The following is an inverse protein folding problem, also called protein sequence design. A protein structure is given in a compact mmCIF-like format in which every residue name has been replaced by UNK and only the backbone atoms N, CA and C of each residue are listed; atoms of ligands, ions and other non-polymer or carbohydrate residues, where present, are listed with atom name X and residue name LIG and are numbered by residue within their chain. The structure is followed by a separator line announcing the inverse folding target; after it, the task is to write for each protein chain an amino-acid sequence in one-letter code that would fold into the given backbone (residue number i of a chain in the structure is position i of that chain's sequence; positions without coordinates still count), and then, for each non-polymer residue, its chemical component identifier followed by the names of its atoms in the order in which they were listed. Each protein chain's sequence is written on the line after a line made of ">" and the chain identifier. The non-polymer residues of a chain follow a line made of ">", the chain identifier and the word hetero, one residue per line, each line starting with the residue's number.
data_IF_935803247470
#
_entry.id   IF_935803247470
#
_cell.length_a   1.000
_cell.length_b   1.000
_cell.length_c   1.000
_cell.angle_alpha   90.00
_cell.angle_beta   90.00
_cell.angle_gamma   90.00
#
_symmetry.space_group_name_H-M   'P 1'
#
loop_
_entity.id
_entity.type
_entity.pdbx_description
1 polymer ?
#
# COMPACT_ATOMS: atom_id res chain seq x y z
N UNK A 1 13.47 -1.34 24.76
CA UNK A 1 13.56 -0.51 23.77
C UNK A 1 12.81 0.35 23.17
N UNK A 2 12.26 -1.55 22.22
CA UNK A 2 11.17 -0.49 20.84
C UNK A 2 10.15 -0.07 21.45
N UNK A 3 9.28 -0.57 22.26
CA UNK A 3 8.10 -0.74 23.02
C UNK A 3 8.11 0.91 23.75
N UNK A 4 9.24 1.81 24.31
CA UNK A 4 9.57 2.72 25.38
C UNK A 4 9.47 3.30 23.57
N UNK A 5 9.93 3.54 22.35
CA UNK A 5 10.01 4.48 21.81
C UNK A 5 9.00 4.75 21.00
N UNK A 6 8.25 3.90 20.46
CA UNK A 6 6.80 4.06 20.15
C UNK A 6 5.90 4.42 20.80
N UNK A 7 6.19 4.49 22.49
CA UNK A 7 5.38 5.52 23.53
C UNK A 7 5.77 6.30 23.32
N UNK A 8 6.85 6.93 23.14
CA UNK A 8 7.10 8.39 22.80
C UNK A 8 6.71 9.00 21.63
N UNK A 9 6.68 8.13 20.86
CA UNK A 9 6.35 8.95 19.46
C UNK A 9 4.68 9.20 19.66
N UNK A 10 4.36 7.86 20.30
CA UNK A 10 2.52 8.04 20.52
C UNK A 10 2.22 9.08 21.17
N UNK A 11 3.27 9.86 22.24
CA UNK A 11 3.29 10.55 23.30
C UNK A 11 3.25 11.88 22.26
N UNK A 12 4.36 12.27 21.48
CA UNK A 12 4.77 13.35 20.40
C UNK A 12 3.71 13.88 19.25
N UNK A 13 3.09 12.60 19.28
CA UNK A 13 1.80 12.56 18.50
C UNK A 13 0.79 13.27 18.85
N UNK A 14 0.40 12.88 20.51
CA UNK A 14 -0.69 13.56 20.99
C UNK A 14 -0.94 14.45 21.41
N UNK A 15 0.90 15.23 21.83
CA UNK A 15 1.13 16.60 22.06
C UNK A 15 1.34 17.66 21.02
N UNK A 16 1.18 16.89 19.88
CA UNK A 16 1.52 17.77 18.25
C UNK A 16 -0.41 18.03 18.10
N UNK A 17 -1.12 17.41 18.55
CA UNK A 17 -2.56 17.44 18.26
C UNK A 17 -2.93 18.47 19.13
N UNK A 18 -2.74 18.53 20.63
CA UNK A 18 -3.37 19.36 21.33
C UNK A 18 -2.60 20.95 21.24
N UNK A 19 -1.64 20.51 20.27
CA UNK A 19 -0.92 22.04 20.23
C UNK A 19 -1.68 22.34 18.52
N UNK A 20 -2.10 22.01 18.15
CA UNK A 20 -2.87 22.13 16.48
C UNK A 20 -4.22 23.35 16.41
N UNK A 21 -4.52 22.86 17.95
CA UNK A 21 -5.50 23.53 18.08
C UNK A 21 -5.78 25.38 18.63
N UNK A 22 -4.45 26.00 18.54
CA UNK A 22 -4.09 26.91 18.63
C UNK A 22 -3.06 27.91 17.34
N UNK A 23 -3.68 28.53 16.43
CA UNK A 23 -3.35 29.00 15.64
C UNK A 23 -2.07 29.12 14.61
N UNK A 24 -1.63 29.35 13.51
CA UNK A 24 -0.66 29.40 12.93
C UNK A 24 0.80 29.42 13.14
N UNK A 25 1.64 28.62 12.82
CA UNK A 25 2.82 28.31 12.54
C UNK A 25 3.37 26.93 12.45
N UNK A 26 4.32 26.65 11.29
CA UNK A 26 4.29 24.96 10.83
C UNK A 26 5.17 25.11 11.86
N UNK A 27 4.76 24.07 13.21
CA UNK A 27 5.69 23.41 14.18
C UNK A 27 6.35 22.44 13.50
N UNK A 28 7.60 22.18 13.23
CA UNK A 28 8.56 21.12 13.18
C UNK A 28 8.16 20.37 14.34
N UNK A 29 8.09 18.88 14.50
CA UNK A 29 8.25 18.57 15.54
C UNK A 29 9.55 17.95 16.34
N UNK A 30 10.14 18.10 17.58
CA UNK A 30 11.70 17.78 17.65
C UNK A 30 11.82 16.43 17.10
N UNK A 31 12.63 16.45 16.19
CA UNK A 31 13.11 15.15 16.03
C UNK A 31 14.39 14.69 16.87
N UNK A 32 14.76 13.81 17.26
CA UNK A 32 16.59 13.36 17.79
C UNK A 32 17.12 13.78 16.84
N UNK A 33 17.99 14.95 16.69
CA UNK A 33 18.31 15.47 15.88
C UNK A 33 19.13 14.76 14.66
N UNK A 34 18.85 14.94 13.04
CA UNK A 34 19.44 14.69 12.60
C UNK A 34 19.13 12.76 11.85
N UNK A 35 17.91 12.27 12.15
CA UNK A 35 17.43 10.87 11.65
C UNK A 35 16.38 11.56 10.68
N UNK A 36 16.44 11.17 9.62
CA UNK A 36 15.04 11.05 8.63
C UNK A 36 14.57 10.07 9.29
N UNK A 37 13.13 10.08 9.08
CA UNK A 37 12.33 9.06 9.94
C UNK A 37 11.85 8.07 8.20
N UNK A 38 12.15 8.70 7.36
CA UNK A 38 11.57 7.71 5.90
C UNK A 38 12.85 7.98 4.77
N UNK A 39 13.17 6.65 4.03
CA UNK A 39 14.19 6.85 3.17
C UNK A 39 13.14 6.50 1.81
N UNK A 40 13.25 7.19 0.92
CA UNK A 40 13.12 7.24 -0.34
C UNK A 40 13.51 6.51 -1.58
N UNK A 41 12.89 5.62 -2.46
CA UNK A 41 13.91 4.89 -3.39
C UNK A 41 12.67 4.84 -4.68
N UNK A 42 13.33 5.67 -5.58
CA UNK A 42 12.35 5.64 -7.06
C UNK A 42 12.91 4.81 -8.12
N UNK A 43 11.68 4.08 -8.94
CA UNK A 43 11.99 3.59 -10.18
C UNK A 43 11.61 4.26 -10.84
N UNK A 44 12.10 4.56 -12.45
CA UNK A 44 11.79 5.13 -13.16
C UNK A 44 12.12 4.68 -14.75
N UNK A 45 11.84 4.31 -15.43
CA UNK A 45 12.19 4.40 -16.77
C UNK A 45 13.79 3.86 -16.71
N UNK A 46 14.73 2.88 -17.46
CA UNK A 46 16.08 3.41 -17.30
C UNK A 46 16.41 4.38 -17.86
N UNK A 47 15.72 5.00 -19.09
CA UNK A 47 16.07 6.10 -19.83
C UNK A 47 15.70 7.22 -19.31
N UNK A 48 15.29 7.32 -18.35
CA UNK A 48 14.75 8.88 -17.96
C UNK A 48 15.47 9.30 -16.59
N UNK A 49 15.39 10.05 -16.42
CA UNK A 49 16.43 11.17 -15.31
C UNK A 49 15.21 11.86 -14.57
N UNK A 50 15.23 12.28 -13.63
CA UNK A 50 14.48 13.39 -13.01
C UNK A 50 15.07 14.56 -13.12
N UNK A 51 14.23 15.47 -13.06
CA UNK A 51 14.61 17.20 -13.63
C UNK A 51 15.34 17.27 -11.98
N UNK A 52 16.07 18.39 -12.03
CA UNK A 52 16.84 18.45 -10.57
C UNK A 52 15.96 19.44 -9.98
N UNK A 53 15.06 20.21 -9.99
CA UNK A 53 13.39 20.30 -9.40
C UNK A 53 13.05 19.26 -8.82
N UNK A 54 13.40 18.43 -9.26
CA UNK A 54 11.61 16.88 -8.43
C UNK A 54 12.70 16.58 -6.98
N UNK A 55 11.50 16.92 -6.07
CA UNK A 55 12.58 16.26 -5.10
C UNK A 55 12.26 15.28 -4.58
N UNK A 56 12.55 14.10 -5.33
CA UNK A 56 12.84 12.97 -6.20
C UNK A 56 14.05 12.87 -6.66
N UNK A 57 14.86 13.93 -7.56
CA UNK A 57 16.31 13.69 -8.38
C UNK A 57 17.30 12.63 -7.34
N UNK A 58 17.93 12.07 -7.52
CA UNK A 58 18.52 11.59 -7.23
C UNK A 58 18.58 10.53 -5.95
N UNK A 59 17.44 10.33 -6.08
CA UNK A 59 16.96 8.93 -5.33
C UNK A 59 16.26 7.32 -6.45
N UNK A 60 16.74 7.86 -7.29
CA UNK A 60 16.67 6.47 -8.37
C UNK A 60 17.65 5.61 -7.91
N UNK A 61 16.96 4.31 -7.95
CA UNK A 61 18.03 3.22 -7.56
C UNK A 61 18.77 2.95 -9.03
N UNK A 62 19.92 2.38 -9.07
CA UNK A 62 20.51 2.16 -10.10
C UNK A 62 20.49 1.03 -10.68
N UNK A 63 19.60 -0.31 -10.39
CA UNK A 63 19.16 -1.37 -11.30
C UNK A 63 17.78 -1.25 -11.31
N UNK A 64 17.33 -0.42 -12.44
CA UNK A 64 15.96 -0.44 -13.56
C UNK A 64 15.80 -0.81 -14.30
N UNK A 65 14.58 -0.82 -14.83
CA UNK A 65 13.79 -1.67 -16.28
C UNK A 65 12.80 -1.28 -16.38
N UNK A 66 12.25 -1.55 -17.75
CA UNK A 66 11.51 -0.84 -18.91
C UNK A 66 10.34 -1.21 -17.96
N UNK A 67 9.17 -0.71 -17.38
CA UNK A 67 7.58 -1.18 -17.54
C UNK A 67 7.00 -1.34 -18.02
N UNK A 68 6.06 -2.34 -18.21
CA UNK A 68 4.39 -1.70 -19.04
C UNK A 68 3.57 -2.20 -18.08
N UNK A 69 2.27 -1.52 -18.41
CA UNK A 69 1.05 -1.65 -17.42
C UNK A 69 1.04 -3.29 -17.25
N UNK A 70 0.44 -3.75 -16.23
CA UNK A 70 -0.35 -4.87 -16.13
C UNK A 70 0.73 -6.17 -16.17
N UNK A 71 1.80 -6.10 -16.71
CA UNK A 71 2.97 -6.76 -16.67
C UNK A 71 3.72 -7.03 -15.65
N UNK A 72 4.64 -8.29 -15.44
CA UNK A 72 5.28 -8.92 -14.37
C UNK A 72 6.69 -8.14 -14.48
N UNK A 73 7.08 -6.97 -15.55
CA UNK A 73 8.36 -5.84 -15.46
C UNK A 73 8.06 -5.24 -13.90
N UNK A 74 6.67 -5.17 -14.05
CA UNK A 74 6.06 -3.94 -12.31
C UNK A 74 6.58 -4.55 -11.23
N UNK A 75 6.51 -6.37 -11.20
CA UNK A 75 6.90 -6.82 -10.04
C UNK A 75 8.37 -7.10 -10.14
N UNK A 76 8.97 -7.01 -11.28
CA UNK A 76 10.83 -6.80 -11.29
C UNK A 76 10.87 -5.34 -10.65
N UNK A 77 10.69 -4.62 -10.98
CA UNK A 77 10.61 -3.39 -10.36
C UNK A 77 10.59 -3.26 -8.92
N UNK A 78 9.32 -3.60 -8.95
CA UNK A 78 8.97 -3.51 -7.35
C UNK A 78 10.30 -4.21 -6.53
N UNK A 79 10.56 -5.70 -6.98
CA UNK A 79 11.63 -6.29 -6.28
C UNK A 79 12.86 -5.57 -6.09
N UNK A 80 13.25 -4.98 -7.14
CA UNK A 80 14.65 -4.36 -7.29
C UNK A 80 14.76 -2.77 -6.20
N UNK A 81 13.50 -2.29 -5.73
CA UNK A 81 13.17 -1.39 -5.02
C UNK A 81 13.56 -1.72 -3.69
N UNK A 82 12.65 -3.30 -3.47
CA UNK A 82 13.01 -3.75 -2.47
C UNK A 82 14.08 -3.62 -1.93
N UNK A 83 14.89 -4.31 -2.51
CA UNK A 83 16.65 -4.76 -2.82
C UNK A 83 17.34 -3.73 -2.56
N UNK A 84 17.19 -2.47 -3.14
CA UNK A 84 18.20 -0.90 -2.59
C UNK A 84 17.65 -1.00 -1.47
N UNK A 85 16.09 -0.91 -1.01
CA UNK A 85 15.67 -0.26 0.28
C UNK A 85 16.62 -1.29 1.33
N UNK A 86 16.21 -2.61 1.54
CA UNK A 86 17.06 -3.28 2.31
C UNK A 86 18.22 -3.31 2.40
N UNK A 87 19.02 -2.46 1.87
CA UNK A 87 20.23 -2.48 1.86
C UNK A 87 20.80 -1.35 3.37
N UNK A 88 20.02 -0.77 3.74
CA UNK A 88 19.67 -0.11 4.83
C UNK A 88 18.76 -0.68 6.24
N UNK A 89 19.71 -1.09 6.99
CA UNK A 89 19.10 -2.34 7.93
C UNK A 89 18.04 -1.49 8.75
N UNK A 90 17.95 -0.45 9.04
CA UNK A 90 17.35 0.73 9.38
C UNK A 90 15.99 0.77 9.31
N UNK A 91 15.75 0.51 7.55
CA UNK A 91 14.50 0.48 7.40
C UNK A 91 13.31 -1.18 7.86
N UNK A 92 12.44 -0.61 8.15
CA UNK A 92 11.69 -2.41 9.02
C UNK A 92 9.96 -2.13 8.06
N UNK A 93 9.97 -1.11 7.59
CA UNK A 93 8.65 -1.03 6.60
C UNK A 93 8.77 -0.58 5.83
N UNK A 94 8.06 -1.47 4.12
CA UNK A 94 8.52 -0.63 2.96
C UNK A 94 7.52 -0.55 2.64
N UNK A 95 6.54 0.79 1.84
CA UNK A 95 5.61 1.06 1.77
C UNK A 95 6.10 1.08 0.37
N UNK A 96 4.92 0.50 -0.48
CA UNK A 96 4.90 1.08 -1.91
C UNK A 96 3.76 2.10 -2.30
N UNK A 97 4.33 3.08 -2.98
CA UNK A 97 3.99 3.88 -3.69
C UNK A 97 3.67 4.49 -5.06
N UNK A 98 2.98 5.16 -5.72
CA UNK A 98 3.01 5.69 -7.07
C UNK A 98 3.49 7.12 -6.93
N UNK A 99 3.82 7.92 -8.03
CA UNK A 99 4.18 8.84 -8.36
C UNK A 99 3.52 9.49 -7.80
N UNK A 100 2.08 9.67 -7.52
CA UNK A 100 0.67 10.52 -7.85
C UNK A 100 0.08 10.16 -6.29
N UNK A 101 0.66 9.05 -5.42
CA UNK A 101 0.41 9.36 -4.16
C UNK A 101 0.41 10.09 -3.09
N UNK A 102 -0.31 10.82 -2.77
CA UNK A 102 0.13 12.15 -1.44
C UNK A 102 -0.62 11.47 -0.14
N UNK A 103 0.24 11.97 1.11
CA UNK A 103 -0.11 11.21 2.64
C UNK A 103 -0.88 12.48 3.01
N UNK A 104 -2.06 11.06 3.54
CA UNK A 104 -2.96 11.90 4.33
C UNK A 104 -2.84 12.44 5.88
N UNK A 105 -1.50 12.27 6.40
CA UNK A 105 -1.56 12.11 7.76
C UNK A 105 0.21 13.03 7.75
N UNK A 106 0.29 13.94 8.98
CA UNK A 106 2.00 14.17 8.88
C UNK A 106 2.86 13.02 9.32
N UNK A 107 4.47 13.41 8.79
CA UNK A 107 5.18 11.87 8.70
C UNK A 107 5.57 11.47 9.85
N UNK A 108 5.65 11.67 11.01
CA UNK A 108 5.64 11.31 12.07
C UNK A 108 4.28 10.86 12.90
N UNK A 109 3.16 11.20 12.27
CA UNK A 109 2.12 10.30 12.79
C UNK A 109 1.60 8.79 11.91
N UNK A 110 2.13 9.38 10.22
CA UNK A 110 2.05 8.05 9.44
C UNK A 110 3.50 6.81 9.82
N UNK A 111 4.75 8.01 10.55
CA UNK A 111 5.85 6.63 10.78
C UNK A 111 5.18 6.21 12.07
N UNK A 112 4.28 6.65 13.28
CA UNK A 112 4.19 5.94 14.21
C UNK A 112 3.61 4.94 14.15
N UNK A 113 2.07 5.19 13.42
CA UNK A 113 1.39 4.13 12.42
C UNK A 113 1.81 2.95 11.92
N UNK A 114 2.30 3.15 11.12
CA UNK A 114 3.24 2.03 10.00
C UNK A 114 4.63 1.26 11.13
N UNK A 115 4.75 1.74 12.42
CA UNK A 115 5.88 0.94 13.04
C UNK A 115 5.04 0.62 14.39
N UNK A 116 3.68 0.74 14.48
CA UNK A 116 2.75 0.22 15.36
C UNK A 116 2.62 -1.14 15.26
N UNK A 117 2.25 -1.44 14.13
CA UNK A 117 1.92 -2.29 12.79
C UNK A 117 2.62 -3.92 12.78
N UNK A 118 2.11 -4.73 13.52
CA UNK A 118 3.25 -5.97 13.59
C UNK A 118 3.51 -6.62 12.38
N UNK A 119 2.32 -6.96 11.42
CA UNK A 119 1.88 -7.61 10.43
C UNK A 119 2.38 -6.61 9.08
N UNK A 120 2.29 -7.11 7.82
CA UNK A 120 2.54 -6.75 6.60
C UNK A 120 0.87 -5.89 6.15
N UNK A 121 0.15 -5.29 5.71
CA UNK A 121 -1.01 -5.08 4.82
C UNK A 121 -0.41 -5.17 3.49
N UNK A 122 -1.37 -6.84 3.29
CA UNK A 122 -1.52 -7.63 2.01
C UNK A 122 -2.46 -8.69 2.08
N UNK A 123 -3.58 -8.23 1.26
CA UNK A 123 -4.33 -9.25 1.44
C UNK A 123 -4.10 -10.48 0.94
N UNK A 124 -3.06 -11.32 1.43
CA UNK A 124 -2.96 -12.84 1.43
C UNK A 124 -3.47 -13.95 2.30
N UNK A 125 -4.69 -13.74 2.92
CA UNK A 125 -5.59 -14.67 3.37
C UNK A 125 -6.11 -15.39 2.40
N UNK A 126 -6.67 -16.97 2.75
CA UNK A 126 -7.64 -17.46 1.87
C UNK A 126 -9.03 -16.64 1.88
N UNK A 127 -9.23 -16.49 0.53
CA UNK A 127 -10.74 -15.48 0.47
C UNK A 127 -11.59 -16.52 0.83
N UNK A 128 -12.84 -15.52 1.46
CA UNK A 128 -14.25 -16.38 1.90
C UNK A 128 -14.85 -16.84 0.88
N UNK A 129 -15.66 -17.66 0.76
CA UNK A 129 -16.46 -18.41 0.10
C UNK A 129 -17.13 -17.20 -1.04
N UNK A 130 -17.17 -17.12 -2.51
CA UNK A 130 -18.20 -16.49 -3.06
C UNK A 130 -17.55 -15.19 -3.60
N UNK A 131 -15.98 -15.08 -3.15
CA UNK A 131 -14.84 -13.80 -2.79
C UNK A 131 -14.17 -14.06 -4.50
N UNK A 132 -14.29 -13.17 -5.38
CA UNK A 132 -13.60 -13.07 -6.83
C UNK A 132 -12.35 -12.64 -6.27
N UNK A 133 -11.26 -13.75 -6.68
CA UNK A 133 -9.74 -13.06 -6.17
C UNK A 133 -9.29 -13.38 -8.13
N UNK A 134 -9.84 -13.35 -9.01
CA UNK A 134 -9.43 -13.36 -10.60
C UNK A 134 -8.32 -14.55 -10.50
N UNK A 135 -9.52 -15.64 -10.09
CA UNK A 135 -9.00 -17.08 -10.44
C UNK A 135 -9.49 -17.32 -11.90
N UNK A 136 -10.01 -16.85 -12.72
CA UNK A 136 -9.69 -16.46 -14.27
C UNK A 136 -8.66 -16.36 -14.66
N UNK A 137 -7.90 -15.42 -14.45
CA UNK A 137 -6.44 -14.98 -14.04
C UNK A 137 -5.61 -16.11 -14.14
N UNK A 138 -5.26 -17.01 -13.49
CA UNK A 138 -4.58 -18.25 -12.80
C UNK A 138 -4.47 -18.97 -14.55
N UNK A 139 -3.15 -19.38 -14.33
CA UNK A 139 -2.86 -20.54 -15.42
C UNK A 139 -2.64 -21.70 -14.39
N UNK A 140 -2.94 -22.89 -14.91
CA UNK A 140 -2.56 -24.72 -14.87
C UNK A 140 -1.21 -24.49 -14.85
N UNK A 141 -0.37 -23.91 -16.09
CA UNK A 141 1.19 -23.62 -15.66
C UNK A 141 1.61 -22.80 -14.86
N UNK A 142 1.38 -22.11 -13.92
CA UNK A 142 1.59 -21.52 -12.88
C UNK A 142 1.84 -22.43 -11.60
N UNK A 143 1.32 -23.62 -11.38
CA UNK A 143 1.55 -24.50 -10.84
C UNK A 143 2.69 -25.59 -10.62
N UNK A 144 3.84 -24.58 -10.15
CA UNK A 144 5.40 -25.22 -10.04
C UNK A 144 5.85 -24.59 -8.59
N UNK A 145 7.01 -25.62 -8.23
CA UNK A 145 7.75 -25.27 -7.00
C UNK A 145 6.44 -25.10 -5.81
N UNK A 146 6.93 -23.89 -5.22
CA UNK A 146 5.64 -24.16 -3.67
C UNK A 146 4.32 -23.20 -4.08
N UNK A 147 4.22 -22.80 -5.55
CA UNK A 147 2.96 -22.24 -5.93
C UNK A 147 2.21 -22.79 -6.09
N UNK A 148 0.80 -23.13 -5.60
CA UNK A 148 -0.38 -23.65 -6.15
C UNK A 148 -1.72 -23.25 -6.40
N UNK A 149 -2.38 -23.56 -7.08
CA UNK A 149 -3.97 -22.99 -7.21
C UNK A 149 -4.51 -22.41 -5.79
N UNK A 150 -4.10 -23.30 -4.70
CA UNK A 150 -5.13 -22.68 -3.75
C UNK A 150 -4.10 -21.75 -2.99
N UNK A 151 -3.09 -21.50 -3.30
CA UNK A 151 -2.53 -20.19 -2.98
C UNK A 151 -2.45 -18.89 -3.50
N UNK A 152 -3.40 -18.88 -4.50
CA UNK A 152 -3.94 -17.90 -5.65
C UNK A 152 -4.68 -16.66 -4.74
N UNK A 153 -4.28 -15.54 -4.97
CA UNK A 153 -4.70 -14.52 -4.07
C UNK A 153 -4.63 -13.17 -5.24
N UNK A 154 -5.65 -12.31 -4.35
CA UNK A 154 -5.55 -11.03 -5.36
C UNK A 154 -5.20 -10.07 -4.02
N UNK A 155 -4.59 -8.99 -4.11
CA UNK A 155 -4.24 -7.99 -3.34
C UNK A 155 -4.14 -6.54 -4.40
N UNK A 156 -4.04 -5.26 -3.72
CA UNK A 156 -3.60 -4.21 -4.28
C UNK A 156 -2.37 -4.29 -4.57
N UNK A 157 -1.64 -3.66 -5.40
CA UNK A 157 -0.67 -3.50 -5.45
C UNK A 157 0.38 -2.41 -4.68
N UNK A 158 -0.42 -1.99 -3.74
CA UNK A 158 0.05 -0.71 -3.27
C UNK A 158 -0.01 -1.10 -1.71
N UNK A 159 1.12 -1.88 -1.56
CA UNK A 159 1.36 -2.64 0.23
C UNK A 159 2.14 -2.14 1.01
N UNK A 160 2.18 -2.84 2.11
CA UNK A 160 3.24 -2.52 3.08
C UNK A 160 3.66 -3.39 3.70
N UNK A 161 4.83 -3.58 3.86
CA UNK A 161 5.68 -4.56 4.15
C UNK A 161 6.30 -4.76 5.21
N UNK A 162 6.64 -5.96 6.22
CA UNK A 162 7.65 -6.10 6.92
C UNK A 162 8.80 -6.42 6.35
N UNK A 163 9.88 -6.14 7.05
CA UNK A 163 11.09 -6.48 6.80
C UNK A 163 11.56 -7.75 6.49
N UNK A 164 10.97 -8.79 6.90
CA UNK A 164 11.22 -10.17 6.75
C UNK A 164 10.49 -10.27 5.51
N UNK A 165 8.92 -10.25 5.22
CA UNK A 165 8.30 -10.34 3.82
C UNK A 165 9.40 -9.76 2.59
N UNK A 166 9.80 -8.07 2.64
CA UNK A 166 10.46 -7.68 2.20
C UNK A 166 11.80 -8.31 1.28
N UNK A 167 12.32 -8.72 2.27
CA UNK A 167 13.70 -9.87 2.06
C UNK A 167 13.40 -11.03 1.14
N UNK A 168 12.47 -11.63 1.89
CA UNK A 168 11.50 -12.49 0.95
C UNK A 168 11.50 -12.90 -0.45
N UNK A 169 10.76 -11.49 -0.21
CA UNK A 169 10.52 -11.12 -1.84
C UNK A 169 11.26 -10.40 -2.85
N UNK A 170 12.50 -10.06 -2.66
CA UNK A 170 13.45 -9.56 -2.80
C UNK A 170 14.17 -10.51 -3.37
N UNK A 171 14.56 -11.37 -2.60
CA UNK A 171 15.25 -12.87 -2.67
C UNK A 171 14.55 -14.20 -3.80
N UNK A 172 13.48 -14.08 -3.94
CA UNK A 172 12.34 -14.84 -4.49
C UNK A 172 12.84 -15.47 -6.15
N UNK A 173 13.58 -16.01 -6.10
CA UNK A 173 13.74 -16.88 -7.70
C UNK A 173 12.23 -17.98 -8.01
N UNK A 174 11.77 -18.40 -7.51
CA UNK A 174 10.88 -19.64 -7.46
C UNK A 174 9.44 -19.41 -8.26
N UNK A 175 9.46 -18.62 -7.63
CA UNK A 175 7.72 -17.82 -7.74
C UNK A 175 7.60 -16.91 -8.73
N UNK A 176 8.40 -15.59 -8.65
CA UNK A 176 8.66 -14.94 -9.51
C UNK A 176 9.28 -15.66 -11.01
N UNK A 177 9.80 -16.52 -11.26
CA UNK A 177 10.26 -16.88 -12.73
C UNK A 177 8.84 -17.53 -13.12
N UNK A 178 7.83 -18.38 -12.35
CA UNK A 178 6.60 -18.46 -12.51
C UNK A 178 5.87 -17.56 -12.71
N UNK A 179 6.03 -16.43 -12.47
CA UNK A 179 4.83 -15.22 -12.66
C UNK A 179 5.28 -14.32 -14.02
N UNK A 180 6.98 -14.78 -14.26
CA UNK A 180 7.36 -13.88 -15.45
C UNK A 180 7.13 -15.10 -16.80
N UNK A 181 7.41 -16.34 -16.51
CA UNK A 181 6.98 -17.13 -17.67
C UNK A 181 5.08 -17.33 -17.97
N UNK A 182 4.55 -17.39 -16.80
CA UNK A 182 3.46 -17.80 -17.12
C UNK A 182 2.01 -16.43 -16.43
N UNK A 183 2.12 -15.72 -16.29
CA UNK A 183 1.44 -14.30 -15.52
C UNK A 183 1.62 -13.61 -16.70
N UNK A 184 1.25 -14.23 -18.05
CA UNK A 184 1.21 -12.72 -19.32
C UNK A 184 -0.10 -12.49 -19.37
N UNK A 185 -0.25 -11.11 -20.16
CA UNK A 185 -1.13 -10.70 -21.14
C UNK A 185 -1.03 -10.95 -22.55
N UNK A 186 -2.42 -11.54 -22.91
CA UNK A 186 -2.43 -12.25 -24.03
C UNK A 186 -3.23 -13.47 -24.20
N UNK A 187 -3.13 -13.51 -25.82
CA UNK A 187 -3.43 -15.11 -26.01
C UNK A 187 -3.04 -16.63 -25.11
N UNK A 188 -3.95 -16.65 -24.49
CA UNK A 188 -3.52 -18.24 -23.78
C UNK A 188 -3.95 -19.89 -24.40
N UNK A 189 -3.21 -20.14 -25.03
CA UNK A 189 -3.04 -21.26 -25.77
C UNK A 189 -3.78 -22.40 -25.15
N UNK A 190 -4.23 -22.87 -23.73
CA UNK A 190 -4.31 -23.70 -22.94
C UNK A 190 -5.99 -23.14 -22.67
N UNK A 191 -6.53 -21.82 -22.64
CA UNK A 191 -7.57 -21.58 -22.62
C UNK A 191 -8.04 -21.47 -23.81
N UNK A 192 -7.40 -21.10 -25.08
CA UNK A 192 -7.88 -21.14 -26.12
C UNK A 192 -8.60 -19.47 -26.15
N UNK A 193 -8.25 -18.25 -24.97
CA UNK A 193 -8.53 -17.10 -25.35
C UNK A 193 -7.68 -16.49 -24.71
N UNK A 194 -7.95 -14.78 -25.34
CA UNK A 194 -7.70 -13.89 -24.36
C UNK A 194 -7.19 -13.91 -22.75
N UNK A 195 -5.73 -13.98 -22.03
CA UNK A 195 -5.93 -13.59 -20.31
C UNK A 195 -5.24 -12.65 -20.05
N UNK A 196 -5.70 -12.26 -19.18
CA UNK A 196 -4.81 -10.74 -18.33
C UNK A 196 -4.92 -10.82 -17.11
N UNK A 197 -3.33 -11.13 -16.79
CA UNK A 197 -3.19 -11.75 -15.68
C UNK A 197 -2.77 -10.79 -14.72
N UNK A 198 -2.32 -9.48 -14.44
CA UNK A 198 -2.40 -8.75 -13.72
C UNK A 198 -1.28 -8.48 -12.32
N UNK A 199 0.27 -9.13 -12.76
CA UNK A 199 1.27 -10.01 -11.46
C UNK A 199 1.14 -9.21 -10.84
N UNK A 200 1.08 -7.60 -11.50
CA UNK A 200 1.42 -6.69 -9.83
C UNK A 200 0.06 -6.42 -8.72
N UNK A 201 -1.16 -7.24 -9.15
CA UNK A 201 -2.15 -7.58 -7.96
C UNK A 201 -2.47 -9.26 -7.30
N UNK A 202 -1.04 -10.23 -8.06
CA UNK A 202 -1.26 -11.40 -7.46
C UNK A 202 -0.53 -12.09 -7.05
N UNK A 203 0.84 -11.63 -7.87
CA UNK A 203 2.33 -12.32 -7.33
C UNK A 203 2.88 -11.72 -5.31
N UNK A 204 2.47 -10.54 -4.61
CA UNK A 204 3.76 -10.58 -3.67
C UNK A 204 2.03 -11.61 -2.78
N UNK A 205 0.61 -11.29 -2.41
CA UNK A 205 -0.17 -11.84 -1.64
C UNK A 205 -0.31 -13.79 -2.11
N UNK A 206 0.24 -14.01 -3.46
CA UNK A 206 -0.05 -15.79 -3.57
C UNK A 206 1.80 -16.23 -3.17
N UNK A 207 2.90 -15.43 -3.21
CA UNK A 207 3.82 -15.98 -2.75
C UNK A 207 3.87 -15.78 -1.02
N UNK A 208 3.28 -14.59 -0.45
CA UNK A 208 3.00 -15.02 1.17
C UNK A 208 2.16 -16.27 1.16
N UNK A 209 0.89 -16.40 0.49
CA UNK A 209 0.23 -17.53 1.00
C UNK A 209 1.05 -18.65 0.56
N UNK A 210 1.62 -18.87 -0.60
CA UNK A 210 2.67 -19.92 -0.83
C UNK A 210 3.37 -20.59 -0.09
N UNK A 211 3.94 -19.50 0.67
CA UNK A 211 5.13 -19.31 1.68
C UNK A 211 4.11 -19.92 3.40
N UNK A 212 3.34 -19.73 3.03
CA UNK A 212 2.35 -19.99 4.58
C UNK A 212 2.55 -18.71 5.49
N UNK A 213 2.98 -17.67 5.36
CA UNK A 213 2.76 -16.37 5.83
C UNK A 213 1.95 -15.59 6.28
N UNK A 214 0.60 -16.14 5.88
CA UNK A 214 -1.04 -15.62 5.83
C UNK A 214 -1.13 -14.83 7.23
N UNK A 215 -1.05 -15.72 7.88
CA UNK A 215 -0.57 -15.54 9.68
C UNK A 215 -0.24 -13.96 9.86
N UNK A 216 0.63 -14.12 9.11
CA UNK A 216 2.03 -12.45 9.08
C UNK A 216 1.55 -11.48 8.28
N UNK A 217 -0.26 -11.23 7.83
CA UNK A 217 -0.73 -10.30 7.10
C UNK A 217 -1.72 -9.66 7.64
N UNK A 218 -1.95 -8.64 7.22
CA UNK A 218 -3.39 -8.20 7.85
C UNK A 218 -4.81 -8.65 7.12
N UNK A 219 -5.04 -9.65 5.94
CA UNK A 219 -5.82 -9.99 5.64
C UNK A 219 -6.79 -9.31 4.14
N UNK A 220 -6.42 -7.86 4.02
CA UNK A 220 -7.33 -6.45 4.46
C UNK A 220 -6.20 -6.26 2.90
N UNK A 221 -5.45 -5.72 2.94
CA UNK A 221 -4.00 -4.82 2.33
C UNK A 221 -4.74 -3.24 2.68
N UNK A 222 -4.08 -2.66 1.50
CA UNK A 222 -4.52 -1.35 1.55
C UNK A 222 -3.84 -0.21 2.52
N UNK A 223 -2.77 0.42 1.49
CA UNK A 223 -1.96 1.55 2.75
C UNK A 223 -2.64 2.75 1.73
N UNK A 224 -3.03 2.24 0.55
CA UNK A 224 -3.54 3.87 -0.24
C UNK A 224 -5.19 3.79 0.08
N UNK A 225 -5.70 4.61 -0.22
CA UNK A 225 -7.24 4.74 -0.54
C UNK A 225 -7.44 5.09 -1.87
N UNK A 226 -8.69 4.19 -2.39
CA UNK A 226 -8.67 3.94 -3.74
C UNK A 226 -10.25 3.89 -3.99
N UNK A 227 -10.82 4.57 -5.20
CA UNK A 227 -12.37 4.61 -4.90
C UNK A 227 -12.40 4.15 -6.45
N UNK A 228 -13.36 3.09 -5.93
CA UNK A 228 -13.69 2.51 -7.38
C UNK A 228 -15.18 2.89 -7.35
N UNK A 229 -16.34 3.52 -7.13
CA UNK A 229 -17.09 4.03 -6.72
C UNK A 229 -17.82 4.34 -8.44
N UNK A 230 -16.89 4.79 -8.96
CA UNK A 230 -17.22 5.33 -10.71
C UNK A 230 -17.22 4.16 -11.67
N UNK A 231 -16.58 3.19 -11.40
CA UNK A 231 -16.98 1.79 -12.05
C UNK A 231 -15.74 2.11 -13.01
N UNK A 232 -14.92 0.77 -13.83
CA UNK A 232 -14.23 0.62 -15.09
C UNK A 232 -12.79 0.17 -14.84
N UNK A 233 -11.94 0.67 -15.51
CA UNK A 233 -10.50 -0.20 -15.25
C UNK A 233 -9.47 0.78 -14.66
N UNK A 234 -9.98 1.83 -13.73
CA UNK A 234 -9.68 3.01 -13.34
C UNK A 234 -9.84 3.41 -12.14
N UNK A 235 -9.60 3.76 -10.60
CA UNK A 235 -10.21 4.25 -9.76
C UNK A 235 -10.23 5.68 -10.37
N UNK A 236 -10.96 6.58 -9.49
CA UNK A 236 -11.73 8.15 -9.47
C UNK A 236 -10.03 9.24 -9.52
N UNK A 237 -10.38 9.95 -10.41
CA UNK A 237 -8.75 10.84 -10.14
C UNK A 237 -9.21 12.08 -9.51
N UNK A 238 -8.53 12.68 -8.62
CA UNK A 238 -8.38 13.76 -8.52
C UNK A 238 -7.46 14.58 -8.74
N UNK A 239 -8.12 15.89 -9.22
CA UNK A 239 -7.35 16.98 -9.88
C UNK A 239 -6.80 18.07 -8.95
N UNK A 240 -5.88 18.80 -9.30
CA UNK A 240 -5.12 19.70 -8.00
C UNK A 240 -6.30 21.00 -8.04
N UNK A 241 -7.47 21.14 -8.69
CA UNK A 241 -8.05 21.89 -8.02
C UNK A 241 -9.29 21.19 -7.35
N UNK A 242 -8.90 19.83 -6.72
CA UNK A 242 -10.31 18.95 -6.21
C UNK A 242 -9.13 19.23 -4.93
N UNK A 243 -7.67 19.04 -4.66
CA UNK A 243 -7.51 19.23 -3.40
C UNK A 243 -7.56 20.15 -2.20
N UNK A 244 -7.81 20.03 -1.13
CA UNK A 244 -8.24 21.24 -0.10
C UNK A 244 -8.57 20.47 0.96
N UNK A 245 -8.29 21.49 1.80
CA UNK A 245 -8.45 20.56 3.56
C UNK A 245 -9.61 20.10 3.46
N UNK A 246 -10.53 20.24 3.20
CA UNK A 246 -11.85 19.69 3.62
C UNK A 246 -11.64 18.39 2.64
N UNK A 247 -11.35 18.34 1.57
CA UNK A 247 -11.11 16.69 0.84
C UNK A 247 -9.96 16.02 2.14
N UNK A 248 -8.99 16.49 2.34
CA UNK A 248 -8.42 15.81 3.58
C UNK A 248 -8.82 15.02 4.48
N UNK A 249 -9.68 16.08 5.10
CA UNK A 249 -10.67 15.91 6.28
C UNK A 249 -11.47 14.65 5.71
N UNK A 250 -12.30 15.04 4.86
CA UNK A 250 -13.35 13.78 4.31
C UNK A 250 -12.65 12.80 4.41
N UNK A 251 -11.70 12.16 3.89
CA UNK A 251 -11.04 11.13 3.38
C UNK A 251 -10.47 10.90 4.74
N UNK A 252 -9.80 11.64 5.61
CA UNK A 252 -9.55 11.17 7.21
C UNK A 252 -10.63 10.45 8.00
N UNK A 253 -12.07 11.75 7.88
CA UNK A 253 -13.21 11.11 8.49
C UNK A 253 -13.95 9.95 8.07
N UNK A 254 -14.00 9.78 7.19
CA UNK A 254 -14.50 8.10 6.26
C UNK A 254 -14.49 7.03 6.70
N UNK A 255 -14.96 7.05 8.43
CA UNK A 255 -14.62 6.08 9.61
C UNK A 255 -15.85 5.68 9.71
N UNK A 256 -17.05 6.40 9.24
CA UNK A 256 -18.53 6.03 10.34
C UNK A 256 -19.27 5.31 9.39
N UNK A 257 -18.91 5.56 8.05
CA UNK A 257 -20.11 4.65 7.07
C UNK A 257 -19.43 3.80 6.01
N UNK A 258 -18.93 2.17 6.82
CA UNK A 258 -18.33 1.59 5.62
C UNK A 258 -19.18 0.45 5.77
N UNK A 259 -19.66 -0.28 4.60
CA UNK A 259 -20.07 -1.73 4.58
C UNK A 259 -18.72 -2.26 4.58
N UNK A 260 -19.21 -3.77 4.70
CA UNK A 260 -17.90 -4.71 5.44
C UNK A 260 -16.80 -4.66 4.53
N UNK A 261 -16.83 -4.98 3.42
CA UNK A 261 -16.38 -5.50 2.02
C UNK A 261 -15.53 -4.02 1.33
N UNK A 262 -15.98 -3.08 0.96
CA UNK A 262 -15.46 -1.93 1.01
C UNK A 262 -15.09 -0.67 1.63
N UNK A 263 -15.60 -0.69 2.90
CA UNK A 263 -15.09 -0.66 4.22
C UNK A 263 -13.48 -0.93 4.82
N UNK A 264 -12.88 -1.77 4.20
CA UNK A 264 -11.46 -2.32 4.79
C UNK A 264 -10.30 -1.62 4.54
N UNK A 265 -10.16 -1.54 3.06
CA UNK A 265 -8.99 -1.01 2.28
C UNK A 265 -8.90 1.00 2.73
N UNK A 266 -10.09 1.57 2.99
CA UNK A 266 -9.84 2.96 3.47
C UNK A 266 -9.35 3.19 4.56
N UNK A 267 -10.22 2.75 5.85
CA UNK A 267 -10.22 2.69 7.41
C UNK A 267 -8.57 3.04 7.51
N UNK A 268 -7.64 2.24 6.70
CA UNK A 268 -6.08 1.82 7.16
C UNK A 268 -5.38 2.81 6.33
N UNK A 269 -5.89 3.75 5.48
CA UNK A 269 -5.08 4.51 4.07
C UNK A 269 -4.18 5.38 5.06
N UNK A 270 -3.14 5.27 4.85
CA UNK A 270 -2.19 6.52 5.39
C UNK A 270 -1.58 7.11 3.88
N UNK A 271 -1.92 6.77 2.66
CA UNK A 271 -1.78 7.56 1.75
C UNK A 271 -3.13 7.93 0.86
N UNK A 272 -3.05 8.85 -0.23
CA UNK A 272 -3.97 8.97 -1.15
C UNK A 272 -3.59 8.78 -2.66
N UNK A 273 -3.97 8.02 -3.91
CA UNK A 273 -3.43 8.82 -5.36
C UNK A 273 -4.62 9.78 -5.69
N UNK A 274 -4.19 11.08 -6.36
CA UNK A 274 -4.73 12.32 -6.52
C UNK A 274 -5.58 11.67 -7.65
N UNK A 275 -4.94 11.24 -8.78
CA UNK A 275 -5.67 10.95 -10.19
C UNK A 275 -6.54 10.20 -9.81
N UNK A 276 -7.25 9.55 -8.67
CA UNK A 276 -8.10 8.48 -8.31
C UNK A 276 -9.28 9.22 -7.31
N UNK A 277 -9.66 10.40 -7.55
CA UNK A 277 -10.32 10.37 -6.49
C UNK A 277 -11.96 11.50 -7.23
N UNK A 278 -12.73 11.04 -7.72
CA UNK A 278 -13.94 11.60 -7.73
C UNK A 278 -14.88 11.97 -6.73
N UNK A 279 -15.64 13.59 -7.21
CA UNK A 279 -16.78 14.37 -6.48
C UNK A 279 -17.93 12.91 -6.42
N UNK A 280 -18.38 13.00 -5.48
CA UNK A 280 -19.55 12.55 -4.93
C UNK A 280 -19.66 11.07 -4.27
N UNK A 281 -18.52 10.79 -3.87
CA UNK A 281 -18.38 9.51 -3.01
C UNK A 281 -18.50 9.70 -1.76
N UNK A 282 -19.32 8.93 -1.06
CA UNK A 282 -19.00 8.88 0.57
C UNK A 282 -17.43 8.68 1.23
N UNK A 283 -17.03 9.09 1.86
CA UNK A 283 -16.01 9.49 2.27
C UNK A 283 -15.10 7.80 2.84
N UNK A 284 -14.42 7.07 1.98
CA UNK A 284 -14.14 6.46 2.67
C UNK A 284 -13.49 5.88 4.24
N UNK A 285 -13.46 4.59 4.43
CA UNK A 285 -13.29 4.48 6.35
C UNK A 285 -11.24 5.14 6.41
N UNK A 286 -11.37 6.05 7.10
CA UNK A 286 -10.40 6.80 8.31
C UNK A 286 -10.36 5.99 8.84
N UNK A 287 -9.48 6.37 9.81
CA UNK A 287 -8.96 5.52 11.26
C UNK A 287 -10.23 6.10 12.32
N UNK A 288 -10.50 4.81 13.26
CA UNK A 288 -11.00 4.88 14.29
C UNK A 288 -10.61 6.01 14.94
N UNK A 289 -11.29 7.31 15.38
CA UNK A 289 -10.56 8.16 16.67
C UNK A 289 -10.73 6.97 18.02
N UNK A 290 -9.59 7.36 18.43
CA UNK A 290 -9.73 6.86 20.14
C UNK A 290 -11.49 7.29 20.89
N UNK A 291 -11.80 6.55 21.37
CA UNK A 291 -13.11 6.81 21.44
C UNK A 291 -12.68 8.12 22.72
N UNK A 292 -13.65 9.35 22.70
CA UNK A 292 -12.74 9.82 24.19
C UNK A 292 -13.80 9.19 24.93
N UNK A 293 -12.96 9.13 26.40
CA UNK A 293 -13.69 8.41 27.55
C UNK A 293 -14.70 9.63 27.82
N UNK A 294 -16.06 9.10 28.12
CA UNK A 294 -17.07 9.73 28.59
C UNK A 294 -18.32 10.47 27.37
N UNK A 295 -18.15 10.22 26.62
CA UNK A 295 -19.50 10.16 25.58
C UNK A 295 -20.37 9.17 26.01
N UNK A 296 -21.33 9.75 26.52
CA UNK A 296 -22.76 8.62 26.61
C UNK A 296 -23.41 8.17 24.84
N UNK A 297 -23.74 6.91 25.36
CA UNK A 297 -24.45 6.43 24.13
C UNK A 297 -25.70 6.86 23.63
N UNK A 298 -25.85 7.63 22.51
CA UNK A 298 -27.25 8.00 21.92
C UNK A 298 -28.03 6.89 21.84
N UNK A 299 -29.06 6.64 22.45
CA UNK A 299 -30.49 5.90 22.33
C UNK A 299 -30.80 6.35 20.90
N UNK A 300 -30.79 5.39 20.11
CA UNK A 300 -31.91 5.30 18.59
C UNK A 300 -33.45 5.34 18.56
N UNK A 301 -33.68 5.81 18.31
CA UNK A 301 -34.81 6.19 17.39
C UNK A 301 -35.21 5.69 15.90
#
# INVERSE_FOLDING_TARGET
>A
ARAAEVARLSSAVAAARAGAAGGGGASSLPHPAGQALFTVYVHTPPNVTLPATSPFAGREIEDRVATAWGSHSIVEATRRLLAAALADPRNQRFVLLSETCAPLYPAAATYAQLMAEPKSRVNACAPAAGVDVGIHRFSPRMERGALRKAAWRKSSQWVTLTRPHAARLAADTDIAATFAEFCVNGYDPDLGAPRYCHSDEHYIPSALAAWGLEGETDCVGGGTAVDWSGGGSHPASYWHHDISGDLVERLRAADDACEPEAAMDAARAVFVRPDQLAPGVPAGCGWARPRRPGAPAGRGR
#
